data_IF_648397222805
#
_entry.id   IF_648397222805
#
_cell.length_a   1.000
_cell.length_b   1.000
_cell.length_c   1.000
_cell.angle_alpha   90.00
_cell.angle_beta   90.00
_cell.angle_gamma   90.00
#
_symmetry.space_group_name_H-M   'P 1'
#
loop_
_entity.id
_entity.type
_entity.pdbx_description
1 polymer ?
#
# COMPACT_ATOMS: atom_id res chain seq x y z
N UNK A 1 25.48 -36.39 -35.71
CA UNK A 1 24.69 -34.79 -34.93
C UNK A 1 24.14 -35.60 -33.60
N UNK A 2 25.17 -34.56 -32.71
CA UNK A 2 24.41 -34.16 -31.59
C UNK A 2 22.94 -33.62 -31.19
N UNK A 3 22.40 -34.19 -30.28
CA UNK A 3 21.07 -33.58 -29.84
C UNK A 3 21.47 -32.37 -29.69
N UNK A 4 20.52 -31.12 -30.21
CA UNK A 4 21.06 -29.70 -30.10
C UNK A 4 20.86 -29.79 -28.36
N UNK A 5 21.30 -28.60 -27.78
CA UNK A 5 21.28 -28.02 -26.40
C UNK A 5 19.91 -27.97 -25.38
N UNK A 6 18.85 -27.46 -26.78
CA UNK A 6 17.58 -27.75 -26.44
C UNK A 6 17.09 -26.72 -25.65
N UNK A 7 18.22 -25.54 -24.98
CA UNK A 7 17.96 -24.33 -23.87
C UNK A 7 18.00 -22.90 -25.21
N UNK A 8 16.86 -22.22 -25.05
CA UNK A 8 17.02 -21.39 -26.10
C UNK A 8 16.43 -19.97 -25.02
N UNK A 9 16.86 -18.27 -25.11
CA UNK A 9 16.33 -17.42 -24.37
C UNK A 9 16.10 -16.35 -25.18
N UNK A 10 15.04 -15.36 -24.88
CA UNK A 10 14.51 -14.56 -26.17
C UNK A 10 16.29 -13.01 -25.93
N UNK A 11 16.43 -12.57 -26.87
CA UNK A 11 17.30 -11.53 -27.15
C UNK A 11 16.92 -10.42 -25.83
N UNK A 12 15.66 -10.21 -25.99
CA UNK A 12 14.63 -9.29 -25.56
C UNK A 12 13.74 -9.47 -23.96
N UNK A 13 14.53 -10.13 -23.13
CA UNK A 13 13.55 -10.82 -21.92
C UNK A 13 12.94 -9.26 -21.16
N UNK A 14 11.86 -9.67 -21.16
CA UNK A 14 11.17 -8.50 -20.22
C UNK A 14 11.49 -7.36 -20.61
N UNK A 15 11.75 -6.74 -22.13
CA UNK A 15 11.81 -5.18 -22.95
C UNK A 15 13.12 -5.16 -22.45
N UNK A 16 14.25 -5.66 -22.05
CA UNK A 16 15.45 -5.20 -22.42
C UNK A 16 16.10 -5.95 -22.93
N UNK A 17 16.67 -5.44 -23.73
CA UNK A 17 17.71 -5.98 -25.24
C UNK A 17 18.91 -6.30 -24.04
N UNK A 18 19.85 -7.62 -24.22
CA UNK A 18 21.18 -7.82 -23.78
C UNK A 18 22.02 -7.36 -24.76
N UNK A 19 23.08 -6.62 -23.99
CA UNK A 19 24.52 -6.61 -24.81
C UNK A 19 25.42 -8.07 -24.71
N UNK A 20 26.01 -8.25 -25.94
CA UNK A 20 26.82 -9.61 -26.22
C UNK A 20 27.35 -10.18 -24.74
N UNK A 21 28.27 -9.01 -24.34
CA UNK A 21 29.21 -9.26 -23.33
C UNK A 21 28.21 -9.52 -22.02
N UNK A 22 26.73 -8.99 -21.82
CA UNK A 22 25.79 -9.62 -20.83
C UNK A 22 25.52 -11.19 -20.98
N UNK A 23 25.28 -11.72 -22.29
CA UNK A 23 24.61 -12.64 -23.02
C UNK A 23 26.25 -13.88 -22.42
N UNK A 24 27.41 -13.37 -22.78
CA UNK A 24 28.30 -14.83 -22.42
C UNK A 24 28.27 -14.49 -20.89
N UNK A 25 28.44 -13.36 -20.48
CA UNK A 25 28.58 -13.51 -18.94
C UNK A 25 27.56 -14.59 -18.17
N UNK A 26 26.15 -14.02 -18.50
CA UNK A 26 24.97 -15.03 -18.28
C UNK A 26 24.92 -16.44 -18.53
N UNK A 27 25.28 -16.63 -19.30
CA UNK A 27 25.34 -17.88 -20.23
C UNK A 27 26.96 -19.18 -19.39
N UNK A 28 27.73 -18.12 -19.29
CA UNK A 28 28.97 -18.75 -17.99
C UNK A 28 28.85 -18.97 -16.91
N UNK A 29 28.45 -17.78 -16.33
CA UNK A 29 27.95 -17.67 -14.49
C UNK A 29 26.43 -18.15 -14.13
N UNK A 30 25.49 -18.83 -15.34
CA UNK A 30 24.20 -19.07 -14.81
C UNK A 30 23.25 -18.05 -14.02
N UNK A 31 24.00 -16.68 -13.88
CA UNK A 31 23.37 -15.43 -12.97
C UNK A 31 24.38 -14.24 -13.76
N UNK A 32 23.10 -13.74 -13.45
CA UNK A 32 23.78 -11.96 -13.60
C UNK A 32 23.08 -10.68 -13.64
N UNK A 33 23.41 -9.93 -13.01
CA UNK A 33 22.83 -8.31 -12.49
C UNK A 33 22.91 -8.36 -11.16
N UNK A 34 22.51 -7.27 -10.25
CA UNK A 34 21.05 -6.66 -10.57
C UNK A 34 21.01 -5.75 -11.96
N UNK A 35 20.41 -5.80 -13.09
CA UNK A 35 20.09 -5.43 -14.15
C UNK A 35 19.00 -4.58 -13.76
N UNK A 36 18.59 -3.15 -14.60
CA UNK A 36 17.84 -2.32 -14.52
C UNK A 36 17.21 -2.58 -16.05
N UNK A 37 15.96 -1.53 -16.42
CA UNK A 37 15.67 -1.25 -17.76
C UNK A 37 14.72 -2.23 -18.11
N UNK A 38 14.45 -3.19 -17.23
CA UNK A 38 12.82 -4.17 -17.56
C UNK A 38 12.21 -4.02 -17.23
N UNK A 39 10.52 -4.56 -17.65
CA UNK A 39 9.44 -3.99 -17.47
C UNK A 39 8.56 -4.99 -17.73
N UNK A 40 7.60 -5.07 -16.62
CA UNK A 40 6.86 -5.92 -15.95
C UNK A 40 4.91 -5.48 -17.19
N UNK A 41 4.85 -6.82 -16.56
CA UNK A 41 3.20 -6.68 -17.94
C UNK A 41 2.29 -5.55 -18.10
N UNK A 42 2.45 -4.87 -16.82
CA UNK A 42 1.97 -3.56 -16.84
C UNK A 42 3.00 -2.34 -16.81
N UNK A 43 3.74 -2.61 -17.68
CA UNK A 43 4.79 -1.45 -18.34
C UNK A 43 5.47 -0.95 -17.26
N UNK A 44 5.57 -0.82 -16.22
CA UNK A 44 6.08 -0.58 -14.98
C UNK A 44 7.84 -0.75 -15.14
N UNK A 45 8.70 0.28 -14.81
CA UNK A 45 10.36 -0.08 -14.91
C UNK A 45 10.73 -1.17 -13.51
N UNK A 46 11.46 -2.19 -13.41
CA UNK A 46 12.40 -2.89 -12.82
C UNK A 46 13.60 -3.44 -12.67
N UNK A 47 14.33 -3.26 -11.90
CA UNK A 47 15.59 -3.95 -11.30
C UNK A 47 15.30 -5.28 -11.11
N UNK A 48 16.06 -6.37 -11.32
CA UNK A 48 15.99 -7.66 -11.09
C UNK A 48 17.71 -8.55 -11.51
N UNK A 49 17.53 -9.37 -10.94
CA UNK A 49 18.77 -10.73 -11.16
C UNK A 49 17.94 -11.51 -11.77
N UNK A 50 18.96 -12.02 -12.77
CA UNK A 50 18.30 -13.18 -14.02
C UNK A 50 18.94 -14.41 -13.83
N UNK A 51 18.55 -15.73 -13.31
CA UNK A 51 19.33 -17.21 -13.22
C UNK A 51 18.58 -17.76 -14.03
N UNK A 52 19.68 -18.73 -14.76
CA UNK A 52 19.40 -19.99 -15.43
C UNK A 52 19.19 -21.22 -14.85
N UNK A 53 18.59 -21.84 -14.63
CA UNK A 53 17.84 -23.00 -13.31
C UNK A 53 17.37 -24.23 -14.12
N UNK A 54 17.78 -25.36 -13.65
CA UNK A 54 17.66 -26.81 -14.65
C UNK A 54 16.32 -26.63 -14.34
N UNK A 55 15.43 -27.16 -14.81
CA UNK A 55 14.07 -27.48 -14.64
C UNK A 55 13.58 -28.99 -14.91
N UNK A 56 13.53 -29.99 -13.99
CA UNK A 56 13.86 -31.15 -13.90
C UNK A 56 12.29 -31.67 -14.28
N UNK A 57 11.18 -30.41 -14.25
CA UNK A 57 9.83 -32.00 -15.32
C UNK A 57 10.23 -31.52 -16.76
N UNK A 58 10.58 -30.61 -17.29
CA UNK A 58 10.84 -30.13 -18.54
C UNK A 58 12.27 -30.95 -18.82
N UNK A 59 13.03 -31.22 -18.17
CA UNK A 59 14.61 -31.38 -18.78
C UNK A 59 15.52 -30.61 -18.97
N UNK A 60 15.39 -29.33 -19.35
CA UNK A 60 15.77 -27.99 -19.74
C UNK A 60 16.06 -27.23 -18.92
N UNK A 61 16.84 -26.34 -19.29
CA UNK A 61 17.60 -24.93 -18.59
C UNK A 61 16.31 -24.16 -18.89
N UNK A 62 15.62 -23.64 -17.97
CA UNK A 62 15.44 -21.88 -17.31
C UNK A 62 15.45 -20.78 -17.18
N UNK A 63 14.76 -19.92 -17.62
CA UNK A 63 15.58 -18.40 -17.66
C UNK A 63 14.63 -18.04 -16.44
N UNK A 64 14.89 -17.88 -14.95
CA UNK A 64 14.15 -16.90 -14.26
C UNK A 64 14.41 -16.02 -13.72
N UNK A 65 13.57 -14.69 -13.42
CA UNK A 65 14.08 -13.43 -12.66
C UNK A 65 14.35 -14.20 -11.47
N UNK A 66 15.47 -13.76 -10.87
CA UNK A 66 15.38 -13.92 -9.27
C UNK A 66 15.73 -12.29 -8.90
N UNK A 67 14.35 -12.18 -8.37
CA UNK A 67 14.14 -10.93 -7.53
C UNK A 67 14.68 -10.06 -6.29
N UNK A 68 16.01 -10.95 -5.99
CA UNK A 68 16.69 -10.65 -4.95
C UNK A 68 16.04 -11.39 -3.74
N UNK A 69 16.80 -11.95 -2.47
CA UNK A 69 16.65 -12.25 -1.27
C UNK A 69 15.49 -11.36 -0.54
N UNK A 70 15.26 -10.04 -0.87
CA UNK A 70 14.83 -8.77 -0.51
C UNK A 70 13.04 -9.25 0.18
N UNK A 71 12.69 -10.50 -0.33
CA UNK A 71 11.18 -11.18 -0.18
C UNK A 71 11.45 -12.57 0.60
N UNK A 72 12.64 -12.75 0.75
CA UNK A 72 13.24 -14.04 1.50
C UNK A 72 13.40 -14.03 2.98
N UNK A 73 14.00 -12.93 3.02
CA UNK A 73 14.87 -12.50 4.15
C UNK A 73 13.26 -11.93 5.01
N UNK A 74 11.97 -12.05 4.49
CA UNK A 74 11.05 -11.61 4.88
C UNK A 74 9.73 -13.28 5.41
N UNK A 75 10.34 -13.96 4.50
CA UNK A 75 9.44 -15.48 4.46
C UNK A 75 10.27 -16.61 4.65
N UNK A 76 11.47 -16.98 5.16
CA UNK A 76 12.57 -18.05 5.24
C UNK A 76 12.52 -18.70 6.74
N UNK A 77 11.84 -17.93 7.32
CA UNK A 77 12.58 -17.87 9.18
C UNK A 77 13.26 -18.32 9.49
N UNK A 78 14.28 -17.29 9.14
CA UNK A 78 15.79 -17.49 9.57
C UNK A 78 16.15 -16.62 10.42
N UNK A 79 16.10 -16.81 11.52
CA UNK A 79 15.72 -16.05 12.64
C UNK A 79 16.72 -14.65 13.32
N UNK A 80 16.59 -13.99 12.82
CA UNK A 80 17.31 -12.40 12.57
C UNK A 80 18.04 -12.45 14.31
N UNK A 81 19.60 -11.98 14.07
CA UNK A 81 19.46 -11.77 15.19
C UNK A 81 20.21 -10.12 15.35
N UNK A 82 20.26 -9.88 16.10
CA UNK A 82 20.51 -8.52 16.22
C UNK A 82 21.62 -7.95 17.70
N UNK A 83 22.43 -9.14 18.38
CA UNK A 83 23.24 -9.20 19.18
C UNK A 83 24.95 -8.09 18.62
N UNK A 84 24.61 -8.12 17.42
CA UNK A 84 25.90 -7.52 17.12
C UNK A 84 25.65 -5.83 16.66
N UNK A 85 24.05 -5.74 16.90
CA UNK A 85 23.56 -4.44 16.34
C UNK A 85 23.65 -3.38 17.43
N UNK A 86 24.55 -2.16 16.79
CA UNK A 86 23.66 -1.10 17.77
C UNK A 86 21.59 -0.59 17.66
N UNK A 87 20.90 -0.48 18.74
CA UNK A 87 20.39 -0.03 19.14
C UNK A 87 20.28 2.13 18.60
N UNK A 88 19.22 2.09 17.82
CA UNK A 88 18.73 3.65 17.59
C UNK A 88 17.94 3.92 18.68
N UNK A 89 17.08 3.20 19.42
CA UNK A 89 16.34 3.91 20.50
C UNK A 89 14.77 2.68 20.47
N UNK A 90 14.02 3.36 21.51
CA UNK A 90 13.17 2.34 22.02
C UNK A 90 11.62 2.69 21.12
N UNK A 91 10.91 1.70 20.53
CA UNK A 91 9.66 1.66 20.04
C UNK A 91 8.96 2.42 20.36
N UNK A 92 8.41 3.25 20.03
CA UNK A 92 7.17 4.23 20.30
C UNK A 92 5.93 3.42 20.06
N UNK A 93 5.73 2.31 19.43
CA UNK A 93 4.53 0.86 19.59
C UNK A 93 4.86 0.56 20.73
N UNK A 94 6.05 -0.21 21.23
CA UNK A 94 5.79 -0.77 22.33
C UNK A 94 7.16 -1.18 23.20
N UNK A 95 8.13 -0.17 23.05
CA UNK A 95 9.61 0.20 24.15
C UNK A 95 10.89 -0.47 23.57
N UNK A 96 10.40 -1.76 23.28
CA UNK A 96 11.46 -2.46 22.10
C UNK A 96 12.86 -1.56 21.27
N UNK A 97 13.75 -2.29 21.27
CA UNK A 97 14.91 -1.98 21.03
C UNK A 97 14.67 -1.60 19.19
N UNK A 98 14.86 -0.59 18.72
CA UNK A 98 14.95 -0.50 16.90
C UNK A 98 16.56 -0.75 16.85
N UNK A 99 16.34 -1.28 15.42
CA UNK A 99 17.61 -1.82 14.43
C UNK A 99 17.63 -1.53 13.28
N UNK A 100 18.53 -1.62 12.75
CA UNK A 100 18.75 -1.38 10.96
C UNK A 100 18.49 -2.65 10.22
N UNK A 101 17.90 -2.86 9.65
CA UNK A 101 17.18 -4.13 9.20
C UNK A 101 17.25 -4.37 7.28
N UNK A 102 18.21 -4.43 6.66
CA UNK A 102 18.08 -4.20 5.51
C UNK A 102 17.98 -2.98 4.94
N UNK A 103 16.85 -3.05 4.11
CA UNK A 103 16.53 -1.01 3.98
C UNK A 103 15.38 -0.35 5.18
N UNK A 104 15.46 -1.15 6.25
CA UNK A 104 14.51 -0.34 7.14
C UNK A 104 15.24 -0.45 8.70
N UNK A 105 14.48 0.30 9.64
CA UNK A 105 14.19 0.36 10.47
C UNK A 105 13.60 -0.16 11.13
N UNK A 106 13.60 -1.65 11.98
CA UNK A 106 12.72 -2.45 12.37
C UNK A 106 13.21 -2.59 13.68
N UNK A 107 11.55 -2.67 14.49
CA UNK A 107 11.94 -3.15 16.00
C UNK A 107 12.26 -4.94 15.96
N UNK A 108 12.70 -4.88 17.60
CA UNK A 108 13.38 -6.11 17.29
C UNK A 108 11.93 -7.41 17.56
N UNK A 109 11.23 -6.68 17.98
CA UNK A 109 9.83 -7.62 18.19
C UNK A 109 8.63 -7.26 17.13
N UNK A 110 9.37 -6.73 15.77
CA UNK A 110 8.52 -6.78 14.52
C UNK A 110 8.65 -8.14 13.66
N UNK A 111 10.01 -8.69 14.18
CA UNK A 111 10.80 -9.70 13.22
C UNK A 111 10.66 -11.12 14.16
N UNK A 112 10.84 -12.44 13.40
CA UNK A 112 10.69 -13.34 14.00
C UNK A 112 12.53 -13.31 14.60
N UNK A 113 12.37 -13.58 15.84
CA UNK A 113 14.37 -13.58 16.19
C UNK A 113 14.15 -14.91 17.06
N UNK A 114 15.62 -15.41 17.61
CA UNK A 114 15.57 -16.47 18.28
C UNK A 114 14.92 -16.71 19.66
N UNK A 115 14.61 -15.64 20.36
CA UNK A 115 13.93 -14.96 21.39
C UNK A 115 12.45 -15.17 21.55
N UNK A 116 12.26 -14.97 20.20
CA UNK A 116 11.04 -14.50 19.91
C UNK A 116 10.16 -15.09 18.33
N UNK A 117 9.86 -16.18 18.10
CA UNK A 117 9.39 -16.67 16.76
C UNK A 117 8.09 -15.91 16.22
N UNK A 118 7.47 -15.13 17.56
CA UNK A 118 5.61 -14.93 16.91
C UNK A 118 6.23 -12.98 17.06
N UNK A 119 6.50 -12.58 15.61
CA UNK A 119 6.31 -11.31 16.16
C UNK A 119 5.14 -10.47 16.75
N UNK A 120 5.10 -9.74 17.79
CA UNK A 120 4.47 -9.09 18.64
C UNK A 120 3.92 -7.31 18.42
N UNK A 121 5.17 -6.64 17.55
CA UNK A 121 5.28 -5.61 16.82
C UNK A 121 4.78 -5.47 15.64
N UNK A 122 4.99 -4.52 15.06
CA UNK A 122 4.46 -4.07 13.06
C UNK A 122 5.18 -3.10 12.90
N UNK A 123 6.33 -1.76 13.91
CA UNK A 123 6.92 -0.78 13.88
C UNK A 123 8.20 -1.39 12.86
N UNK A 124 8.22 -0.82 11.46
CA UNK A 124 8.77 -0.76 10.33
C UNK A 124 8.64 0.66 9.83
N UNK A 125 10.03 1.54 9.43
CA UNK A 125 9.97 2.47 8.79
C UNK A 125 11.26 2.39 7.40
N UNK A 126 10.85 2.93 6.39
CA UNK A 126 12.48 2.83 5.59
C UNK A 126 13.22 3.21 5.86
N UNK A 127 14.34 3.18 5.62
CA UNK A 127 15.99 4.21 5.55
C UNK A 127 15.95 4.72 4.18
N UNK A 128 15.31 4.84 3.52
CA UNK A 128 15.09 5.75 2.28
C UNK A 128 13.47 5.74 2.13
N UNK A 129 12.97 7.26 1.89
CA UNK A 129 11.98 7.64 1.99
C UNK A 129 11.39 8.69 1.12
N UNK A 130 10.72 8.28 -0.29
CA UNK A 130 10.40 9.39 -1.04
C UNK A 130 12.13 9.77 -1.64
N UNK A 131 12.91 9.12 -1.79
CA UNK A 131 14.61 8.83 -2.69
C UNK A 131 14.95 10.09 -1.44
N UNK A 132 14.77 10.39 -0.30
CA UNK A 132 15.58 10.78 0.75
C UNK A 132 15.76 9.44 1.94
N UNK A 133 16.90 9.55 1.83
CA UNK A 133 17.72 9.10 3.22
C UNK A 133 17.42 9.08 4.35
N UNK A 134 17.10 8.52 5.10
CA UNK A 134 16.86 8.95 6.54
C UNK A 134 18.18 8.45 7.50
N UNK A 135 18.81 9.51 7.95
CA UNK A 135 20.09 9.12 8.62
C UNK A 135 19.83 8.76 10.07
N UNK A 136 20.60 8.12 10.72
CA UNK A 136 20.48 7.41 11.92
C UNK A 136 20.17 8.36 12.92
N UNK A 137 20.65 9.22 13.14
CA UNK A 137 20.75 10.66 13.97
C UNK A 137 18.89 10.88 14.13
N UNK A 138 18.31 11.22 12.59
CA UNK A 138 16.93 11.45 12.19
C UNK A 138 15.83 10.86 13.17
N UNK A 139 16.02 9.32 13.06
CA UNK A 139 15.31 7.89 13.71
C UNK A 139 15.96 8.22 15.00
N UNK A 140 16.89 8.36 15.20
CA UNK A 140 16.97 8.50 17.45
C UNK A 140 15.93 9.26 17.57
N UNK A 141 15.90 10.85 16.72
CA UNK A 141 15.04 11.87 17.46
C UNK A 141 13.59 11.66 16.99
N UNK A 142 13.56 10.80 15.96
CA UNK A 142 11.91 10.07 15.63
C UNK A 142 11.26 9.87 16.70
N UNK A 143 12.32 8.52 17.86
CA UNK A 143 12.14 7.64 18.27
C UNK A 143 12.13 8.25 20.06
N UNK A 144 12.73 9.20 19.96
CA UNK A 144 12.91 10.32 21.16
C UNK A 144 11.95 11.09 22.01
N UNK A 145 11.52 11.89 20.58
CA UNK A 145 10.90 13.02 20.37
C UNK A 145 9.15 12.74 19.92
N UNK A 146 8.77 11.48 19.32
CA UNK A 146 7.91 11.41 17.96
C UNK A 146 8.13 12.23 16.46
N UNK A 147 9.81 13.22 16.14
CA UNK A 147 9.47 13.70 14.96
C UNK A 147 10.89 13.68 14.65
N UNK A 148 10.93 13.91 13.25
CA UNK A 148 12.30 14.40 13.09
C UNK A 148 12.56 15.68 12.55
N UNK A 149 14.25 16.10 12.14
CA UNK A 149 14.36 17.99 12.02
C UNK A 149 13.52 17.97 10.35
N UNK A 150 13.14 19.16 9.81
CA UNK A 150 12.74 19.20 8.56
C UNK A 150 13.95 18.84 7.25
N UNK A 151 13.13 17.64 6.88
CA UNK A 151 14.23 16.97 6.04
C UNK A 151 13.47 17.87 4.81
N UNK A 152 14.43 18.28 3.85
CA UNK A 152 14.05 19.21 2.36
C UNK A 152 14.31 18.56 1.13
N UNK A 153 14.96 17.47 1.09
CA UNK A 153 15.16 16.64 -0.15
C UNK A 153 13.70 15.51 -0.50
N UNK A 154 13.04 15.17 -0.18
CA UNK A 154 11.79 14.57 -0.29
C UNK A 154 11.25 14.59 -1.75
N UNK A 155 11.36 13.96 -2.62
CA UNK A 155 10.90 13.96 -3.87
C UNK A 155 9.42 13.26 -4.12
N UNK A 156 7.96 14.36 -4.37
CA UNK A 156 6.89 13.64 -4.48
C UNK A 156 6.56 13.12 -5.80
N UNK A 157 6.37 11.68 -5.54
CA UNK A 157 6.34 10.89 -6.85
C UNK A 157 5.15 11.60 -7.41
N UNK A 158 3.82 12.04 -7.38
CA UNK A 158 3.23 13.01 -8.43
C UNK A 158 3.38 14.46 -9.18
N UNK A 159 4.58 14.84 -9.02
CA UNK A 159 4.97 16.25 -9.10
C UNK A 159 6.22 16.02 -9.57
N UNK A 160 6.76 15.15 -8.91
CA UNK A 160 8.52 15.25 -9.39
C UNK A 160 9.36 16.46 -8.87
N UNK A 161 8.82 17.16 -7.80
CA UNK A 161 9.22 18.32 -7.24
C UNK A 161 9.84 17.77 -5.82
N UNK A 162 11.18 18.51 -5.29
CA UNK A 162 11.01 18.45 -4.45
C UNK A 162 10.13 19.22 -3.09
N UNK A 163 10.22 18.68 -2.03
CA UNK A 163 9.50 19.26 -0.68
C UNK A 163 10.06 19.28 0.58
N UNK A 164 9.99 19.97 1.91
CA UNK A 164 10.34 19.99 2.93
C UNK A 164 9.02 19.77 3.56
N UNK A 165 9.64 18.40 4.80
CA UNK A 165 8.82 18.17 5.64
C UNK A 165 9.76 17.36 6.74
N UNK A 166 8.72 17.15 8.22
CA UNK A 166 9.29 16.51 8.98
C UNK A 166 8.50 14.85 9.07
N UNK A 167 9.53 14.24 9.18
CA UNK A 167 8.52 12.51 9.95
C UNK A 167 7.87 12.39 11.53
N UNK A 168 6.62 12.18 11.60
CA UNK A 168 6.22 12.22 12.87
C UNK A 168 5.68 10.56 12.93
N UNK A 169 5.86 10.33 13.88
CA UNK A 169 4.88 9.34 14.46
C UNK A 169 3.27 9.42 15.02
N UNK A 170 2.61 8.90 14.20
CA UNK A 170 1.12 8.54 14.18
C UNK A 170 0.49 7.19 15.35
N UNK A 171 0.55 7.81 16.47
CA UNK A 171 0.20 6.53 17.35
C UNK A 171 -1.30 6.27 17.11
N UNK A 172 -2.15 7.13 16.38
CA UNK A 172 -3.43 6.41 15.74
C UNK A 172 -3.54 5.86 14.46
N UNK A 173 -2.74 6.22 13.76
CA UNK A 173 -2.30 5.14 12.54
C UNK A 173 -1.22 4.31 12.76
N UNK A 174 -0.67 4.15 13.60
CA UNK A 174 0.46 2.77 14.09
C UNK A 174 1.51 3.11 12.66
N UNK A 175 2.10 4.43 12.28
CA UNK A 175 3.22 4.00 11.39
C UNK A 175 3.87 5.81 11.36
N UNK A 176 4.98 6.07 10.45
CA UNK A 176 5.53 7.11 10.55
C UNK A 176 4.93 7.60 9.50
N UNK A 177 4.09 9.21 9.52
CA UNK A 177 3.03 10.53 8.80
C UNK A 177 4.28 11.45 8.28
N UNK A 178 4.18 12.29 6.96
CA UNK A 178 4.73 13.49 6.99
C UNK A 178 4.12 14.55 7.65
N UNK A 179 4.33 15.42 8.31
CA UNK A 179 3.95 16.32 8.75
C UNK A 179 4.78 17.89 8.47
N UNK A 180 3.99 18.56 7.77
CA UNK A 180 4.35 20.02 7.12
C UNK A 180 4.58 21.10 8.01
N UNK A 181 5.55 21.84 8.07
CA UNK A 181 5.40 22.91 9.12
C UNK A 181 4.75 24.11 7.79
N UNK A 182 3.36 24.86 8.91
CA UNK A 182 2.16 25.56 8.26
C UNK A 182 2.82 26.47 7.33
N UNK A 183 2.17 26.46 5.78
CA UNK A 183 2.44 27.16 4.87
C UNK A 183 2.52 28.61 5.22
N UNK A 184 3.23 29.29 4.43
CA UNK A 184 3.40 31.12 4.80
C UNK A 184 2.74 31.15 3.58
N UNK A 185 2.16 30.49 2.41
CA UNK A 185 0.42 30.43 1.65
C UNK A 185 -0.71 30.05 2.25
N UNK A 186 -1.43 30.60 2.22
CA UNK A 186 -2.32 29.99 2.71
C UNK A 186 -3.34 29.20 1.52
N UNK A 187 -4.35 27.80 2.19
CA UNK A 187 -4.27 27.20 1.33
C UNK A 187 -5.78 27.44 0.16
N UNK A 188 -5.29 26.73 -0.80
CA UNK A 188 -5.87 27.25 -2.00
C UNK A 188 -7.26 26.94 -2.15
N UNK A 189 -8.24 28.08 -2.18
CA UNK A 189 -9.79 27.44 -1.86
C UNK A 189 -10.31 26.38 -2.73
N UNK A 190 -10.64 25.06 -2.06
CA UNK A 190 -11.08 24.09 -3.02
C UNK A 190 -10.31 22.88 -2.55
N UNK A 191 -9.42 22.51 -1.76
CA UNK A 191 -9.00 22.17 -0.63
C UNK A 191 -9.69 21.61 0.59
N UNK A 192 -10.91 20.70 0.71
CA UNK A 192 -11.43 20.46 2.02
C UNK A 192 -10.43 20.18 3.25
N UNK A 193 -10.35 20.91 3.95
CA UNK A 193 -9.57 20.65 5.37
C UNK A 193 -10.56 19.77 6.34
N UNK A 194 -10.37 18.91 7.16
CA UNK A 194 -11.17 18.17 8.30
C UNK A 194 -11.50 19.53 9.06
N UNK A 195 -12.79 19.14 9.68
CA UNK A 195 -13.33 20.10 10.94
C UNK A 195 -12.86 19.61 12.32
N UNK A 196 -11.67 19.86 12.55
CA UNK A 196 -12.10 19.99 14.02
C UNK A 196 -12.20 20.88 14.80
N UNK A 197 -13.43 20.85 15.94
CA UNK A 197 -14.22 21.41 16.49
C UNK A 197 -13.01 21.99 17.67
N UNK A 198 -12.86 23.04 17.96
CA UNK A 198 -12.48 24.06 19.34
C UNK A 198 -12.62 25.33 19.14
N UNK A 199 -13.60 25.25 20.56
CA UNK A 199 -13.70 27.20 21.19
C UNK A 199 -12.85 28.29 20.18
N UNK A 200 -13.47 29.63 20.90
CA UNK A 200 -13.66 30.57 22.05
C UNK A 200 -14.50 31.17 21.19
N UNK A 201 -15.55 31.82 22.20
CA UNK A 201 -16.35 33.02 21.90
C UNK A 201 -16.05 34.51 22.98
N UNK A 202 -16.73 35.23 22.07
CA UNK A 202 -16.88 36.56 22.66
C UNK A 202 -16.09 37.69 21.91
N UNK A 203 -15.68 39.14 21.93
CA UNK A 203 -16.85 40.46 22.27
C UNK A 203 -17.36 40.86 21.72
N UNK A 204 -18.22 41.74 21.65
CA UNK A 204 -18.85 42.95 20.90
C UNK A 204 -18.46 44.48 21.22
N UNK A 205 -18.60 45.13 20.08
CA UNK A 205 -18.49 46.83 19.74
C UNK A 205 -17.31 47.46 18.76
N UNK A 206 -17.84 48.13 17.61
CA UNK A 206 -18.93 48.97 18.03
C UNK A 206 -17.95 50.64 17.80
N UNK A 207 -18.00 50.71 16.37
CA UNK A 207 -17.55 52.38 16.09
C UNK A 207 -16.77 53.19 16.14
N UNK A 208 -16.17 54.47 15.42
CA UNK A 208 -16.75 54.82 14.27
C UNK A 208 -16.25 55.93 13.59
N UNK A 209 -16.44 56.19 12.05
CA UNK A 209 -16.36 57.67 11.43
C UNK A 209 -14.95 58.27 11.28
N UNK A 210 -14.75 58.60 9.88
CA UNK A 210 -13.32 59.62 9.12
C UNK A 210 -13.04 59.41 8.15
N UNK A 211 -13.87 59.18 6.97
CA UNK A 211 -13.16 60.23 6.46
C UNK A 211 -12.00 61.09 6.00
N UNK A 212 -11.50 61.17 4.20
CA UNK A 212 -11.96 61.26 2.95
C UNK A 212 -11.17 61.65 2.09
N UNK A 213 -12.08 61.47 0.42
CA UNK A 213 -11.38 61.42 -1.17
C UNK A 213 -9.86 61.33 -0.88
N UNK A 214 -9.53 61.19 -2.48
CA UNK A 214 -10.04 60.73 -3.83
C UNK A 214 -8.75 60.57 -4.58
N UNK A 215 -9.15 60.54 -5.82
CA UNK A 215 -9.90 60.28 -7.12
C UNK A 215 -9.18 59.70 -8.09
N UNK A 216 -9.73 58.85 -8.93
CA UNK A 216 -9.09 58.42 -9.74
C UNK A 216 -9.80 56.84 -10.72
N UNK A 217 -11.20 57.28 -11.79
CA UNK A 217 -11.75 56.80 -12.42
C UNK A 217 -11.24 56.85 -13.62
N UNK A 218 -11.05 55.47 -14.61
CA UNK A 218 -11.53 54.76 -15.68
C UNK A 218 -12.16 53.63 -15.75
N UNK A 219 -13.17 53.65 -16.49
CA UNK A 219 -13.94 52.64 -16.09
C UNK A 219 -14.24 52.02 -17.71
N UNK A 220 -15.39 50.94 -17.96
CA UNK A 220 -15.96 49.97 -19.37
C UNK A 220 -16.44 49.26 -18.84
N UNK A 221 -17.60 49.04 -18.84
CA UNK A 221 -19.27 48.28 -18.93
C UNK A 221 -19.29 46.71 -18.55
N UNK A 222 -20.55 46.64 -18.02
CA UNK A 222 -21.17 46.13 -17.80
C UNK A 222 -21.92 45.39 -19.23
N UNK A 223 -22.58 44.01 -18.90
CA UNK A 223 -24.08 43.54 -19.27
C UNK A 223 -24.70 42.79 -18.24
N UNK A 224 -25.92 43.49 -17.61
CA UNK A 224 -27.29 42.62 -17.22
C UNK A 224 -27.16 41.45 -16.41
N UNK A 225 -28.57 41.49 -14.98
CA UNK A 225 -29.10 40.78 -14.00
C UNK A 225 -29.37 39.88 -14.64
N UNK A 226 -29.27 38.45 -14.38
CA UNK A 226 -30.82 37.45 -14.18
C UNK A 226 -31.08 37.33 -13.40
N UNK A 227 -32.15 36.92 -12.79
CA UNK A 227 -32.89 36.96 -11.12
C UNK A 227 -32.87 35.49 -10.73
N UNK A 228 -32.41 35.36 -9.67
CA UNK A 228 -32.64 34.28 -8.64
C UNK A 228 -34.09 33.42 -8.13
N UNK A 229 -33.96 32.03 -8.59
CA UNK A 229 -35.52 31.64 -7.90
C UNK A 229 -34.65 30.75 -6.84
N UNK A 230 -35.47 31.01 -5.95
CA UNK A 230 -35.34 30.70 -4.37
C UNK A 230 -36.05 28.90 -4.27
N UNK A 231 -34.97 28.37 -3.59
CA UNK A 231 -35.42 26.82 -3.36
C UNK A 231 -35.73 26.48 -1.63
N UNK A 232 -36.41 25.98 -1.19
CA UNK A 232 -37.01 25.64 0.11
C UNK A 232 -35.88 24.98 1.48
N UNK A 233 -35.65 25.25 2.44
CA UNK A 233 -34.51 24.85 3.43
C UNK A 233 -35.39 23.21 3.83
N UNK A 234 -34.29 22.42 3.86
CA UNK A 234 -34.53 21.70 4.70
C UNK A 234 -33.77 20.82 5.73
N UNK A 235 -34.68 20.43 6.84
CA UNK A 235 -34.50 20.49 8.47
C UNK A 235 -33.50 19.71 8.85
N UNK A 236 -32.90 19.58 10.33
CA UNK A 236 -31.48 18.99 10.30
C UNK A 236 -31.05 17.56 10.25
N UNK A 237 -30.07 17.24 10.37
CA UNK A 237 -29.70 15.71 10.43
C UNK A 237 -29.60 15.37 11.94
N UNK A 238 -30.23 13.73 11.66
CA UNK A 238 -29.87 13.03 12.73
C UNK A 238 -28.76 11.78 12.42
N UNK A 239 -28.36 11.10 12.83
CA UNK A 239 -27.32 10.63 13.14
C UNK A 239 -27.05 9.38 12.39
N UNK A 240 -26.26 8.75 11.71
CA UNK A 240 -25.51 8.33 10.56
C UNK A 240 -26.55 6.91 10.34
N UNK A 241 -27.53 6.45 9.25
CA UNK A 241 -27.91 5.23 9.06
C UNK A 241 -26.86 4.41 8.25
N UNK A 242 -26.84 3.05 8.54
CA UNK A 242 -26.16 1.99 7.51
C UNK A 242 -26.38 2.08 6.33
N UNK A 243 -25.19 2.16 5.33
CA UNK A 243 -25.22 2.66 4.23
C UNK A 243 -24.62 1.68 2.84
N UNK A 244 -24.31 0.79 3.14
CA UNK A 244 -24.73 -0.15 1.58
C UNK A 244 -26.06 -1.19 2.18
N UNK A 245 -27.02 -0.92 0.78
CA UNK A 245 -28.24 -1.97 1.03
C UNK A 245 -27.19 -3.30 0.86
N UNK A 246 -28.27 -4.20 2.29
CA UNK A 246 -28.05 -5.29 2.73
C UNK A 246 -28.24 -6.09 1.15
N UNK A 247 -27.71 -6.82 0.79
CA UNK A 247 -27.91 -7.72 -0.71
C UNK A 247 -28.28 -9.17 -0.53
N UNK A 248 -29.24 -9.54 -0.90
CA UNK A 248 -30.07 -10.86 -0.53
C UNK A 248 -29.33 -11.77 -0.60
N UNK A 249 -28.80 -13.30 0.09
CA UNK A 249 -27.98 -14.02 -0.45
C UNK A 249 -29.38 -15.06 -1.10
N UNK A 250 -28.86 -15.82 -2.64
CA UNK A 250 -29.36 -16.78 -3.12
C UNK A 250 -29.91 -17.60 -1.96
N UNK A 251 -30.77 -18.47 -2.05
CA UNK A 251 -30.82 -19.91 -1.37
C UNK A 251 -29.46 -21.00 -1.53
N UNK A 252 -28.68 -20.96 -2.41
CA UNK A 252 -27.41 -21.53 -2.34
C UNK A 252 -26.55 -21.28 -1.50
N UNK A 253 -26.62 -19.94 -1.95
CA UNK A 253 -25.43 -19.01 -1.01
C UNK A 253 -25.41 -18.91 0.74
N UNK A 254 -26.98 -18.86 0.94
CA UNK A 254 -27.73 -19.10 2.12
C UNK A 254 -27.25 -19.73 2.70
N UNK A 255 -27.70 -21.03 2.42
CA UNK A 255 -26.70 -22.48 2.82
C UNK A 255 -25.79 -22.81 3.93
N UNK A 256 -24.79 -21.60 3.05
CA UNK A 256 -22.95 -21.49 3.23
C UNK A 256 -22.85 -20.19 4.17
N UNK A 257 -23.24 -19.13 3.86
CA UNK A 257 -22.98 -17.82 5.05
C UNK A 257 -24.47 -17.42 5.57
N UNK A 258 -25.50 -17.68 5.69
CA UNK A 258 -26.88 -17.74 6.27
C UNK A 258 -27.27 -16.64 5.32
N UNK A 259 -28.69 -16.41 5.61
CA UNK A 259 -29.91 -15.95 4.74
C UNK A 259 -30.17 -14.43 5.52
N UNK A 260 -29.48 -13.68 5.89
CA UNK A 260 -28.77 -12.49 6.57
C UNK A 260 -28.76 -11.40 4.89
N UNK A 261 -29.44 -10.68 4.99
CA UNK A 261 -29.16 -9.01 3.82
C UNK A 261 -27.62 -8.69 4.68
N UNK A 262 -26.90 -8.91 3.61
CA UNK A 262 -25.66 -9.26 3.34
C UNK A 262 -24.62 -8.19 2.17
N UNK A 263 -23.61 -7.14 2.62
CA UNK A 263 -22.94 -6.30 1.67
C UNK A 263 -21.78 -7.64 0.92
N UNK A 264 -21.87 -7.59 -0.52
CA UNK A 264 -20.55 -8.41 -0.93
C UNK A 264 -19.45 -8.45 -0.83
N UNK A 265 -18.87 -7.11 0.16
CA UNK A 265 -17.67 -7.95 0.87
C UNK A 265 -17.59 -8.84 2.34
N UNK A 266 -18.23 -8.79 2.56
CA UNK A 266 -19.36 -9.37 4.25
C UNK A 266 -19.58 -10.74 3.39
N UNK A 267 -19.97 -11.13 2.40
CA UNK A 267 -20.17 -12.32 1.68
C UNK A 267 -18.80 -13.04 1.52
N UNK A 268 -18.34 -12.21 0.55
CA UNK A 268 -16.84 -12.91 0.62
C UNK A 268 -16.42 -12.63 1.60
N UNK A 269 -16.50 -12.49 2.51
CA UNK A 269 -15.69 -12.65 3.89
C UNK A 269 -16.27 -14.12 4.65
N UNK A 270 -17.24 -14.19 4.84
CA UNK A 270 -18.22 -15.16 5.31
C UNK A 270 -17.77 -16.86 4.86
N UNK A 271 -17.93 -16.13 2.81
CA UNK A 271 -17.46 -17.96 2.07
C UNK A 271 -16.03 -18.18 2.69
N UNK A 272 -15.20 -17.40 2.49
CA UNK A 272 -13.53 -17.52 3.17
C UNK A 272 -13.91 -18.12 4.65
N UNK A 273 -14.22 -17.88 5.57
CA UNK A 273 -14.17 -18.49 6.64
C UNK A 273 -14.76 -20.28 6.43
N UNK A 274 -15.74 -20.31 5.81
CA UNK A 274 -16.46 -21.33 5.11
C UNK A 274 -15.07 -22.14 4.79
N UNK A 275 -14.59 -22.00 3.67
CA UNK A 275 -13.57 -22.60 2.80
C UNK A 275 -12.10 -22.60 3.54
N UNK A 276 -12.13 -22.46 5.06
CA UNK A 276 -10.79 -22.44 5.84
C UNK A 276 -11.37 -23.49 6.67
N UNK A 277 -12.62 -23.21 7.14
CA UNK A 277 -13.09 -24.22 8.26
C UNK A 277 -13.22 -25.35 8.14
N UNK A 278 -13.67 -26.12 6.41
CA UNK A 278 -13.70 -27.12 5.70
C UNK A 278 -12.66 -27.64 5.13
N UNK A 279 -11.47 -26.97 5.47
CA UNK A 279 -9.86 -27.13 4.79
C UNK A 279 -10.41 -27.51 3.05
N UNK A 280 -11.21 -26.76 2.67
CA UNK A 280 -11.05 -26.63 1.07
C UNK A 280 -10.50 -25.77 -0.11
N UNK A 281 -9.54 -25.48 0.44
CA UNK A 281 -8.22 -25.35 -0.25
C UNK A 281 -6.91 -26.59 -0.79
N UNK A 282 -6.85 -26.42 -2.45
CA UNK A 282 -6.17 -27.75 -2.61
C UNK A 282 -4.98 -27.54 -1.73
N UNK A 283 -4.03 -28.49 -1.49
CA UNK A 283 -3.16 -28.84 -0.99
C UNK A 283 -1.77 -28.52 -1.58
N UNK A 284 -1.90 -28.74 -3.22
CA UNK A 284 -0.82 -28.43 -4.37
C UNK A 284 -1.22 -26.98 -4.53
N UNK A 285 -1.99 -26.35 -4.50
CA UNK A 285 -2.25 -24.59 -5.13
C UNK A 285 -3.62 -24.33 -4.00
N UNK A 286 -2.95 -23.43 -2.90
CA UNK A 286 -3.72 -22.60 -1.99
C UNK A 286 -4.39 -21.88 -2.58
N UNK A 287 -4.39 -21.24 -3.87
CA UNK A 287 -5.08 -20.05 -4.87
C UNK A 287 -6.71 -20.66 -5.08
N UNK A 288 -6.66 -22.01 -5.49
CA UNK A 288 -7.59 -22.99 -5.99
C UNK A 288 -8.35 -23.30 -5.06
N UNK A 289 -9.72 -23.37 -5.10
CA UNK A 289 -10.87 -23.86 -3.91
C UNK A 289 -11.70 -24.92 -4.50
N UNK A 290 -11.36 -26.03 -3.68
CA UNK A 290 -12.34 -27.09 -3.95
C UNK A 290 -13.62 -27.36 -3.52
N UNK A 291 -14.61 -27.17 -4.50
CA UNK A 291 -15.87 -27.32 -3.88
C UNK A 291 -16.60 -28.24 -3.35
N UNK A 292 -17.25 -28.56 -1.85
CA UNK A 292 -18.12 -29.01 -1.34
C UNK A 292 -19.42 -29.26 -2.22
N UNK A 293 -20.32 -29.97 -1.67
CA UNK A 293 -21.47 -30.19 -1.93
C UNK A 293 -22.21 -28.89 -2.05
N UNK A 294 -22.03 -28.10 -0.67
CA UNK A 294 -22.90 -26.70 -0.92
C UNK A 294 -22.04 -25.77 -1.69
N UNK A 295 -20.59 -25.40 -1.71
CA UNK A 295 -19.52 -24.47 -2.58
C UNK A 295 -20.21 -24.90 -3.94
N UNK A 296 -20.46 -26.18 -4.12
CA UNK A 296 -20.53 -26.86 -6.10
C UNK A 296 -22.01 -26.19 -6.46
N UNK A 297 -22.99 -25.85 -5.69
CA UNK A 297 -24.25 -25.27 -5.50
C UNK A 297 -24.21 -23.79 -5.69
N UNK A 298 -23.36 -22.92 -4.95
CA UNK A 298 -22.83 -21.74 -5.67
C UNK A 298 -21.83 -21.26 -6.45
N UNK A 299 -21.16 -22.03 -7.01
CA UNK A 299 -19.91 -21.89 -7.37
C UNK A 299 -20.48 -22.60 -8.77
N UNK A 300 -21.32 -23.69 -9.64
CA UNK A 300 -21.31 -24.40 -10.46
C UNK A 300 -20.29 -25.55 -11.01
N UNK A 301 -19.54 -25.62 -10.21
CA UNK A 301 -17.70 -25.79 -11.00
C UNK A 301 -17.30 -26.68 -9.72
N UNK A 302 -16.78 -27.82 -9.71
CA UNK A 302 -15.81 -28.64 -9.11
C UNK A 302 -14.87 -28.01 -8.32
N UNK A 303 -13.93 -27.06 -9.04
CA UNK A 303 -13.11 -26.45 -8.65
C UNK A 303 -13.01 -24.94 -8.99
N UNK A 304 -12.58 -23.50 -8.25
CA UNK A 304 -12.51 -22.15 -8.58
C UNK A 304 -11.31 -21.53 -8.09
N UNK A 305 -10.70 -20.80 -9.09
CA UNK A 305 -9.53 -19.94 -8.02
C UNK A 305 -9.92 -18.71 -7.83
N UNK A 306 -9.63 -18.25 -6.86
CA UNK A 306 -9.27 -17.02 -5.97
C UNK A 306 -10.24 -16.13 -6.76
N UNK A 307 -9.82 -15.69 -7.65
CA UNK A 307 -10.54 -14.45 -8.37
C UNK A 307 -11.37 -14.73 -8.83
N UNK A 308 -11.83 -16.23 -9.55
CA UNK A 308 -13.16 -16.07 -10.11
C UNK A 308 -14.32 -16.51 -8.97
N UNK A 309 -13.62 -16.83 -7.60
CA UNK A 309 -15.03 -16.41 -6.80
C UNK A 309 -15.73 -15.71 -6.59
N UNK A 310 -15.18 -14.29 -6.12
CA UNK A 310 -15.47 -12.82 -6.53
C UNK A 310 -16.14 -12.83 -7.52
N UNK A 311 -16.10 -13.14 -8.65
CA UNK A 311 -17.00 -12.97 -9.91
C UNK A 311 -18.09 -13.66 -9.67
N UNK A 312 -18.38 -14.74 -9.21
CA UNK A 312 -19.62 -16.16 -9.18
C UNK A 312 -20.50 -15.87 -7.74
N UNK A 313 -19.85 -15.15 -6.45
CA UNK A 313 -20.71 -14.44 -5.68
C UNK A 313 -21.68 -13.50 -6.33
N UNK A 314 -20.71 -12.20 -7.03
CA UNK A 314 -21.95 -11.68 -7.76
C UNK A 314 -23.11 -12.11 -8.38
N UNK A 315 -22.89 -13.34 -8.58
CA UNK A 315 -24.47 -13.85 -9.35
C UNK A 315 -25.75 -14.20 -8.11
N UNK A 316 -25.28 -14.55 -7.28
CA UNK A 316 -25.93 -14.86 -6.00
C UNK A 316 -26.14 -14.00 -4.91
N UNK A 317 -25.98 -13.16 -5.50
CA UNK A 317 -26.42 -11.10 -4.81
C UNK A 317 -27.48 -11.02 -5.34
N UNK A 318 -28.61 -10.57 -4.57
CA UNK A 318 -29.99 -9.63 -5.64
C UNK A 318 -30.21 -8.71 -4.42
#
# INVERSE_FOLDING_TARGET
KSEGCGFSFGKTPAGRTFELAEVEQFLRDKKIGPLDGFRSKAGWPFTAEMVIKFDEEAKNYKLEFDFGDDKKGEETGELVDFSALESLGACPKCGARVFEHGKNYVCEKSVPTLAQPTPICDFKTGQVILQQPIERAQIVKLLTTGKTDLLDKFVSMRTRRAFKAMLAWDAQAGKVNFEFAPSKFPPRKGATAPLTKAAVAATKGAASVGAERATGIKALKAPAKKVAKAAAPKAPRKAPAAGTAGTTPSAALAAVIGAEPISRPQAIKKLWEYIKAHNLQDPKDKRTIVADDKLLAVLGQPSVGMFALTGLVGKHLS
#
